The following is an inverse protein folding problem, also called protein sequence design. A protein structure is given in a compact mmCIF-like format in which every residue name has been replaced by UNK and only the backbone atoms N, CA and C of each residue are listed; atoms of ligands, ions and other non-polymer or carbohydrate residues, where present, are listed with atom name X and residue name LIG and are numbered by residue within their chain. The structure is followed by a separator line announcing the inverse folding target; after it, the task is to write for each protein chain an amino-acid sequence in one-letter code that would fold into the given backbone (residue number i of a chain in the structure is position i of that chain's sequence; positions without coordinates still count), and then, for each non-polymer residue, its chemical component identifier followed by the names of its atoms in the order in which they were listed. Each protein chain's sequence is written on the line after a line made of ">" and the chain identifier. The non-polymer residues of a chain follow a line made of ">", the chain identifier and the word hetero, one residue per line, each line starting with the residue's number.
data_IF_609139272491
#
_entry.id   IF_609139272491
#
_cell.length_a   1.000
_cell.length_b   1.000
_cell.length_c   1.000
_cell.angle_alpha   90.00
_cell.angle_beta   90.00
_cell.angle_gamma   90.00
#
_symmetry.space_group_name_H-M   'P 1'
#
loop_
_entity.id
_entity.type
_entity.pdbx_description
1 polymer ?
#
# COMPACT_ATOMS: atom_id res chain seq x y z
N UNK A 1 -32.53 22.70 3.12
CA UNK A 1 -33.88 22.22 2.89
C UNK A 1 -33.77 21.77 1.35
N UNK A 2 -32.93 20.52 1.09
CA UNK A 2 -33.12 19.41 -0.05
C UNK A 2 -34.08 18.34 -0.07
N UNK A 3 -35.01 17.99 -0.70
CA UNK A 3 -35.21 16.50 -0.71
C UNK A 3 -35.02 15.73 -2.20
N UNK A 4 -34.40 14.61 -1.29
CA UNK A 4 -34.23 13.61 -2.52
C UNK A 4 -35.27 13.11 -2.78
N UNK A 5 -35.61 12.29 -3.70
CA UNK A 5 -37.19 11.61 -4.69
C UNK A 5 -36.36 10.69 -4.50
N UNK A 6 -36.86 9.62 -4.02
CA UNK A 6 -36.92 8.08 -4.54
C UNK A 6 -37.33 7.48 -5.98
N UNK A 7 -36.82 7.34 -6.64
CA UNK A 7 -37.53 6.71 -7.81
C UNK A 7 -36.67 4.98 -7.78
N UNK A 8 -38.26 4.25 -7.68
CA UNK A 8 -38.20 2.66 -7.50
C UNK A 8 -37.63 1.83 -8.79
N UNK A 9 -36.68 1.31 -9.25
CA UNK A 9 -36.63 0.47 -10.41
C UNK A 9 -37.64 -0.80 -10.00
N UNK A 10 -38.46 -0.90 -11.12
CA UNK A 10 -38.89 -2.28 -11.04
C UNK A 10 -38.30 -3.20 -12.26
N UNK A 11 -37.77 -4.12 -11.66
CA UNK A 11 -37.07 -5.24 -12.37
C UNK A 11 -38.78 -6.05 -13.12
N UNK A 12 -38.39 -6.62 -14.67
CA UNK A 12 -38.92 -7.15 -15.31
C UNK A 12 -38.21 -8.07 -15.90
N UNK A 13 -39.16 -9.45 -15.14
CA UNK A 13 -38.35 -10.90 -16.01
C UNK A 13 -39.23 -11.33 -17.36
N UNK A 14 -38.50 -11.39 -17.83
CA UNK A 14 -39.12 -12.20 -19.25
C UNK A 14 -37.65 -13.31 -19.59
N UNK A 15 -38.29 -14.62 -19.37
CA UNK A 15 -37.72 -15.78 -19.89
C UNK A 15 -38.44 -16.37 -21.14
N UNK A 16 -37.50 -15.72 -22.40
CA UNK A 16 -37.60 -16.96 -23.34
C UNK A 16 -36.36 -17.88 -23.90
N UNK A 17 -37.25 -19.07 -24.16
CA UNK A 17 -36.64 -20.46 -24.24
C UNK A 17 -36.47 -20.38 -26.09
N UNK A 18 -35.01 -20.74 -25.95
CA UNK A 18 -34.89 -21.53 -27.48
C UNK A 18 -33.84 -22.37 -26.94
N UNK A 19 -33.85 -23.34 -27.59
CA UNK A 19 -33.04 -24.86 -28.07
C UNK A 19 -32.32 -24.71 -28.63
N UNK A 20 -30.60 -25.01 -28.47
CA UNK A 20 -29.75 -24.96 -28.80
C UNK A 20 -29.01 -26.56 -28.70
N UNK A 21 -28.81 -27.04 -29.74
CA UNK A 21 -27.85 -28.24 -30.22
C UNK A 21 -27.14 -28.46 -30.00
N UNK A 22 -26.30 -29.63 -29.85
CA UNK A 22 -24.49 -29.87 -29.43
C UNK A 22 -23.70 -29.08 -30.28
N UNK A 23 -22.72 -28.28 -30.06
CA UNK A 23 -21.61 -27.97 -30.53
C UNK A 23 -20.45 -28.42 -29.89
N UNK A 24 -20.19 -28.71 -31.14
CA UNK A 24 -18.81 -29.65 -31.57
C UNK A 24 -17.28 -28.79 -30.34
N UNK A 25 -16.94 -29.32 -29.40
CA UNK A 25 -15.50 -29.35 -28.48
C UNK A 25 -14.44 -28.95 -29.47
N UNK A 26 -13.97 -27.83 -29.74
CA UNK A 26 -12.83 -27.40 -29.89
C UNK A 26 -11.60 -27.08 -29.08
N UNK A 27 -10.49 -28.48 -28.37
CA UNK A 27 -9.51 -27.65 -27.26
C UNK A 27 -9.08 -26.65 -27.88
N UNK A 28 -9.66 -25.27 -27.19
CA UNK A 28 -8.87 -23.84 -27.35
C UNK A 28 -8.23 -24.62 -25.64
N UNK A 29 -7.26 -24.49 -26.11
CA UNK A 29 -5.93 -23.99 -24.81
C UNK A 29 -6.38 -22.55 -23.95
N UNK A 30 -7.21 -22.38 -23.14
CA UNK A 30 -7.20 -20.52 -22.64
C UNK A 30 -5.67 -20.24 -22.40
N UNK A 31 -4.87 -19.10 -22.96
CA UNK A 31 -4.06 -18.66 -22.30
C UNK A 31 -3.93 -18.95 -20.51
N UNK A 32 -3.31 -19.45 -20.35
CA UNK A 32 -2.87 -19.60 -18.51
C UNK A 32 -2.68 -18.17 -18.49
N UNK A 33 -3.87 -17.00 -17.94
CA UNK A 33 -3.47 -15.61 -17.37
C UNK A 33 -2.76 -15.84 -16.20
N UNK A 34 -1.33 -15.52 -16.38
CA UNK A 34 -0.25 -15.47 -15.69
C UNK A 34 -0.95 -14.03 -14.48
N UNK A 35 -1.47 -14.83 -13.12
CA UNK A 35 -1.89 -13.62 -12.52
C UNK A 35 -0.59 -12.73 -11.81
N UNK A 36 -0.49 -11.32 -12.37
CA UNK A 36 0.32 -10.75 -11.35
C UNK A 36 -0.04 -10.92 -10.20
N UNK A 37 1.20 -10.33 -9.21
CA UNK A 37 1.30 -10.53 -7.99
C UNK A 37 0.42 -9.01 -7.61
N UNK A 38 -0.52 -8.94 -6.60
CA UNK A 38 -0.82 -7.38 -5.98
C UNK A 38 0.20 -6.66 -5.32
N UNK A 39 0.01 -5.69 -5.55
CA UNK A 39 0.86 -4.46 -4.91
C UNK A 39 0.04 -3.58 -4.22
N UNK A 40 0.48 -3.35 -2.75
CA UNK A 40 -0.40 -2.42 -1.89
C UNK A 40 1.18 -1.75 -1.50
N UNK A 41 0.25 -0.30 -1.49
CA UNK A 41 0.88 1.14 -1.17
C UNK A 41 0.29 1.52 0.39
N UNK A 42 0.83 1.08 1.22
CA UNK A 42 0.80 1.62 2.43
C UNK A 42 1.46 2.40 3.33
N UNK A 43 0.13 3.45 3.97
CA UNK A 43 0.78 4.66 4.66
C UNK A 43 0.05 5.12 5.40
N UNK A 44 0.86 5.82 6.33
CA UNK A 44 0.26 6.32 7.55
C UNK A 44 0.27 8.17 7.36
N UNK A 45 -1.23 9.01 7.49
CA UNK A 45 -0.88 10.17 7.52
C UNK A 45 -2.12 11.03 8.83
N UNK A 46 -1.77 12.16 8.45
CA UNK A 46 -2.73 13.01 9.12
C UNK A 46 -4.08 13.17 8.74
N UNK A 47 -4.96 13.59 9.81
CA UNK A 47 -6.06 14.35 9.07
C UNK A 47 -5.89 15.36 7.82
N UNK A 48 -5.01 15.81 8.02
CA UNK A 48 -4.54 17.16 6.97
C UNK A 48 -3.40 16.59 6.08
N UNK A 49 -3.31 15.36 5.83
CA UNK A 49 -2.61 14.44 4.54
C UNK A 49 -1.28 14.47 4.54
N UNK A 50 -0.36 14.25 5.95
CA UNK A 50 0.58 14.67 5.31
C UNK A 50 1.20 13.19 5.94
N UNK A 51 2.73 12.77 5.60
CA UNK A 51 3.49 11.55 5.67
C UNK A 51 4.26 11.58 7.30
N UNK A 52 4.22 12.78 7.49
CA UNK A 52 5.01 12.93 9.04
C UNK A 52 5.07 14.19 9.35
N UNK A 53 4.71 14.13 10.68
CA UNK A 53 4.80 15.92 11.24
C UNK A 53 5.84 15.77 13.00
N UNK A 54 5.68 16.95 13.31
CA UNK A 54 6.70 16.73 14.24
C UNK A 54 8.13 17.29 14.08
N UNK A 55 9.01 16.85 15.38
CA UNK A 55 10.48 17.39 14.68
C UNK A 55 11.22 16.28 14.74
N UNK A 56 12.48 16.42 13.45
CA UNK A 56 13.37 15.24 13.46
C UNK A 56 13.71 14.19 14.42
N UNK A 57 13.64 12.86 13.81
CA UNK A 57 14.02 11.81 14.58
C UNK A 57 13.12 11.01 15.40
N UNK A 58 11.56 11.87 15.22
CA UNK A 58 10.32 10.84 15.76
C UNK A 58 10.28 10.68 14.24
N UNK A 59 9.92 9.47 14.08
CA UNK A 59 9.50 8.31 12.92
C UNK A 59 8.12 8.70 12.77
N UNK A 60 8.24 10.08 11.43
CA UNK A 60 6.57 10.61 11.14
C UNK A 60 5.83 10.84 12.64
N UNK A 61 6.22 10.97 13.89
CA UNK A 61 5.45 11.31 14.41
C UNK A 61 4.11 10.50 15.07
N UNK A 62 4.09 9.43 14.80
CA UNK A 62 2.83 8.34 14.75
C UNK A 62 3.47 7.11 15.91
N UNK A 63 4.73 6.61 16.34
CA UNK A 63 5.40 6.18 17.54
C UNK A 63 4.58 7.04 18.92
N UNK A 64 4.14 5.88 19.35
CA UNK A 64 3.53 6.25 20.54
C UNK A 64 2.01 6.68 20.45
N UNK A 65 1.74 6.65 19.20
CA UNK A 65 0.27 6.98 18.84
C UNK A 65 -0.70 5.49 18.08
N UNK A 66 0.28 4.63 18.37
CA UNK A 66 -0.62 3.56 17.93
C UNK A 66 -1.18 2.77 19.35
N UNK A 67 -2.33 2.08 18.92
CA UNK A 67 -2.84 1.41 20.10
C UNK A 67 -2.95 0.06 19.66
N UNK A 68 -3.22 -0.42 20.48
CA UNK A 68 -3.41 -2.18 20.70
C UNK A 68 -3.83 -2.85 19.42
N UNK A 69 -4.98 -2.18 19.15
CA UNK A 69 -5.76 -2.82 18.21
C UNK A 69 -4.95 -2.51 16.87
N UNK A 70 -4.86 -1.62 16.60
CA UNK A 70 -3.55 -1.06 15.02
C UNK A 70 -2.33 -1.70 15.63
N UNK A 71 -1.88 -2.22 16.44
CA UNK A 71 -0.52 -3.06 16.35
C UNK A 71 -0.99 -4.51 16.28
N UNK A 72 -1.75 -5.07 16.71
CA UNK A 72 -2.00 -6.51 16.29
C UNK A 72 -2.42 -6.75 15.03
N UNK A 73 -3.19 -5.66 14.51
CA UNK A 73 -3.79 -5.58 12.93
C UNK A 73 -2.24 -5.82 12.22
N UNK A 74 -1.30 -4.78 12.51
CA UNK A 74 -0.55 -4.44 11.72
C UNK A 74 0.61 -5.85 11.68
N UNK A 75 0.59 -6.69 13.05
CA UNK A 75 1.19 -8.08 12.94
C UNK A 75 0.68 -8.20 12.60
N UNK A 76 -0.52 -8.99 12.43
CA UNK A 76 -1.34 -9.64 11.70
C UNK A 76 -1.09 -9.94 9.89
N UNK A 77 -1.26 -8.62 9.35
CA UNK A 77 -0.78 -8.15 8.62
C UNK A 77 0.25 -8.32 7.75
N UNK A 78 1.45 -8.77 8.25
CA UNK A 78 2.37 -9.14 8.15
C UNK A 78 2.85 -10.93 7.82
N UNK A 79 1.60 -11.79 8.60
CA UNK A 79 1.98 -13.37 8.96
C UNK A 79 2.25 -13.80 7.52
N UNK A 80 1.42 -13.41 6.60
CA UNK A 80 1.40 -13.79 5.47
C UNK A 80 2.55 -13.72 4.33
N UNK A 81 2.93 -14.62 3.92
CA UNK A 81 4.41 -14.14 2.97
C UNK A 81 4.05 -13.11 1.32
N UNK A 82 4.79 -12.09 1.35
CA UNK A 82 4.91 -11.29 0.86
C UNK A 82 6.48 -10.74 0.92
N UNK A 83 6.60 -9.91 -0.22
CA UNK A 83 8.05 -8.85 -0.98
C UNK A 83 7.66 -7.15 -0.09
N UNK A 84 8.61 -7.27 0.43
CA UNK A 84 8.48 -5.59 0.91
C UNK A 84 9.39 -4.55 -0.25
N UNK A 85 8.82 -3.72 -1.35
CA UNK A 85 9.17 -2.77 -1.96
C UNK A 85 9.49 -1.36 -1.48
N UNK A 86 10.72 -0.61 -1.26
CA UNK A 86 11.05 0.28 -1.01
C UNK A 86 12.04 1.41 -1.79
N UNK A 87 11.75 2.74 -2.07
CA UNK A 87 12.37 3.52 -2.73
C UNK A 87 13.72 4.03 -1.73
N UNK A 88 14.57 4.47 -2.04
CA UNK A 88 15.94 4.69 -1.28
C UNK A 88 16.14 5.48 0.15
N UNK A 89 15.35 6.38 0.06
CA UNK A 89 15.18 8.05 0.83
C UNK A 89 14.28 6.79 2.08
N UNK A 90 13.11 6.32 1.93
CA UNK A 90 12.11 5.94 3.04
C UNK A 90 13.46 4.53 3.90
N UNK A 91 13.91 3.89 2.65
CA UNK A 91 14.95 2.32 3.14
C UNK A 91 16.01 3.21 4.02
N UNK A 92 16.79 4.58 3.25
CA UNK A 92 17.90 5.23 4.54
C UNK A 92 17.07 5.01 6.18
N UNK A 93 16.02 6.15 5.88
CA UNK A 93 15.59 6.48 7.16
C UNK A 93 15.32 5.30 8.01
N UNK A 94 14.46 3.71 7.64
CA UNK A 94 14.50 3.04 8.38
C UNK A 94 15.58 1.73 8.96
N UNK A 95 16.86 2.23 8.02
CA UNK A 95 18.21 2.24 8.71
C UNK A 95 18.73 2.62 9.52
N UNK A 96 18.68 3.97 9.31
CA UNK A 96 19.12 4.69 10.27
C UNK A 96 18.17 4.63 11.81
N UNK A 97 16.95 4.95 11.66
CA UNK A 97 16.25 4.67 12.89
C UNK A 97 15.98 3.28 13.47
N UNK A 98 16.75 1.99 12.99
CA UNK A 98 16.30 0.90 13.33
C UNK A 98 17.78 1.16 14.22
N UNK A 99 19.17 1.02 13.35
CA UNK A 99 20.39 1.67 14.12
C UNK A 99 20.75 2.18 15.28
N UNK A 100 19.58 3.58 15.46
CA UNK A 100 19.44 4.43 16.55
C UNK A 100 18.79 3.65 18.14
N UNK A 101 18.01 2.60 17.52
CA UNK A 101 16.93 2.36 18.11
C UNK A 101 17.75 1.34 19.21
N UNK A 102 17.09 0.64 20.07
CA UNK A 102 17.24 0.02 21.88
C UNK A 102 16.20 -0.79 21.73
N UNK A 103 15.76 -2.09 21.91
CA UNK A 103 15.26 -3.29 22.27
C UNK A 103 13.57 -2.68 22.66
N UNK A 104 13.99 -1.47 24.02
CA UNK A 104 12.82 -1.14 24.16
C UNK A 104 12.18 0.41 23.60
N UNK A 105 12.50 0.18 22.05
CA UNK A 105 12.28 1.61 21.24
C UNK A 105 11.16 1.35 20.92
N UNK A 106 9.83 2.10 20.71
CA UNK A 106 8.58 1.63 19.82
C UNK A 106 8.62 0.98 18.40
N UNK A 107 10.52 1.70 17.55
CA UNK A 107 10.51 1.17 16.55
C UNK A 107 10.63 -0.11 16.31
N UNK A 108 10.90 -0.36 17.50
CA UNK A 108 11.28 -2.33 17.64
C UNK A 108 10.16 -3.15 17.80
N UNK A 109 8.80 -2.48 17.26
CA UNK A 109 7.28 -3.21 17.51
C UNK A 109 7.31 -4.33 16.59
N UNK A 110 6.70 -5.33 16.70
CA UNK A 110 6.90 -6.86 16.63
C UNK A 110 6.47 -6.67 14.94
N UNK A 111 5.71 -6.06 14.31
CA UNK A 111 5.53 -6.10 12.93
C UNK A 111 6.61 -4.92 12.27
N UNK A 112 6.98 -4.15 12.96
CA UNK A 112 8.51 -3.44 12.35
C UNK A 112 9.76 -4.77 12.06
N UNK A 113 9.53 -5.46 13.31
CA UNK A 113 10.88 -6.51 13.16
C UNK A 113 10.38 -7.78 12.17
N UNK A 114 9.32 -7.93 12.11
CA UNK A 114 8.44 -8.98 10.50
C UNK A 114 8.66 -8.22 9.08
N UNK A 115 8.41 -7.29 9.04
CA UNK A 115 8.67 -6.19 8.06
C UNK A 115 10.33 -6.61 7.42
N UNK A 116 10.95 -6.07 8.55
CA UNK A 116 12.43 -6.26 7.96
C UNK A 116 13.06 -7.42 8.10
N UNK A 117 12.67 -8.36 8.30
CA UNK A 117 12.48 -10.11 8.25
C UNK A 117 12.20 -10.61 6.40
N UNK A 118 11.69 -9.63 5.76
CA UNK A 118 10.96 -9.75 4.60
C UNK A 118 11.93 -9.75 3.70
N UNK A 119 11.67 -10.67 2.40
CA UNK A 119 12.65 -10.19 0.87
C UNK A 119 12.17 -8.80 1.31
N UNK A 120 12.86 -8.05 0.65
CA UNK A 120 12.81 -6.34 0.20
C UNK A 120 13.64 -6.35 -1.12
N UNK A 121 13.04 -5.63 -2.05
CA UNK A 121 13.76 -5.00 -3.20
C UNK A 121 14.03 -3.07 -2.99
N UNK A 122 15.03 -3.04 -2.95
CA UNK A 122 14.99 -0.92 -2.71
C UNK A 122 15.30 -0.57 -3.56
N UNK A 123 14.35 0.13 -4.82
CA UNK A 123 14.71 0.83 -5.84
C UNK A 123 15.82 1.69 -5.66
N UNK A 124 17.20 2.14 -5.72
CA UNK A 124 17.87 3.36 -5.39
C UNK A 124 18.81 3.43 -6.53
N UNK A 125 18.86 4.34 -7.21
CA UNK A 125 20.34 4.86 -8.21
C UNK A 125 21.67 5.45 -7.30
N UNK A 126 21.24 5.65 -5.67
CA UNK A 126 22.51 6.29 -4.90
C UNK A 126 22.43 5.20 -3.73
N UNK A 127 22.18 4.44 -3.25
CA UNK A 127 22.07 3.24 -2.47
C UNK A 127 23.04 2.29 -2.76
N UNK A 128 24.36 2.09 -2.00
CA UNK A 128 25.16 0.68 -2.51
C UNK A 128 25.21 -0.38 -1.38
N UNK A 129 25.19 -1.57 -1.65
CA UNK A 129 25.72 -2.81 -0.81
C UNK A 129 27.00 -2.54 -0.18
N UNK A 130 27.49 -3.11 0.94
CA UNK A 130 25.98 -3.92 1.58
C UNK A 130 25.19 -2.49 2.29
N UNK A 131 23.70 -3.46 3.64
CA UNK A 131 23.20 -2.48 4.13
C UNK A 131 22.59 -3.11 5.01
N UNK A 132 22.66 -2.91 6.29
CA UNK A 132 21.92 -3.23 7.37
C UNK A 132 20.58 -3.60 7.54
N UNK A 133 19.95 -4.67 6.35
CA UNK A 133 19.09 -5.14 6.17
C UNK A 133 19.14 -6.49 5.72
N UNK A 134 18.72 -7.30 6.54
CA UNK A 134 18.25 -8.88 6.16
C UNK A 134 17.36 -8.50 5.06
N UNK A 135 18.22 -9.67 3.94
CA UNK A 135 17.35 -10.10 2.65
C UNK A 135 16.69 -9.16 2.14
N UNK A 136 17.03 -7.61 1.84
CA UNK A 136 17.07 -6.80 0.89
C UNK A 136 18.38 -6.71 -0.32
N UNK A 137 17.70 -6.34 -1.51
CA UNK A 137 18.44 -6.06 -2.46
C UNK A 137 18.67 -4.60 -3.08
N UNK A 138 19.45 -4.50 -3.64
CA UNK A 138 19.34 -2.97 -4.20
C UNK A 138 19.48 -2.90 -5.90
N UNK A 139 18.21 -2.41 -6.11
CA UNK A 139 17.82 -2.82 -7.25
C UNK A 139 17.93 -1.23 -8.04
N UNK A 140 18.72 -0.41 -9.02
CA UNK A 140 19.10 0.86 -9.77
C UNK A 140 18.01 0.27 -10.82
N UNK A 141 17.68 1.54 -11.35
CA UNK A 141 16.44 1.53 -12.62
C UNK A 141 15.66 2.54 -12.79
N UNK A 142 14.54 2.54 -13.52
CA UNK A 142 12.99 2.75 -13.56
C UNK A 142 12.78 2.48 -12.72
N UNK A 143 11.67 2.96 -11.65
CA UNK A 143 10.75 2.53 -10.78
C UNK A 143 9.71 1.70 -11.23
N UNK A 144 9.45 2.12 -12.31
CA UNK A 144 7.92 1.52 -12.92
C UNK A 144 8.19 0.14 -13.56
N UNK A 145 9.46 0.03 -14.21
CA UNK A 145 9.87 -0.96 -15.18
C UNK A 145 10.20 -2.13 -13.72
N UNK A 146 11.07 -1.63 -12.93
CA UNK A 146 11.14 -2.73 -12.09
C UNK A 146 10.27 -3.33 -11.33
N UNK A 147 9.42 -2.42 -10.61
CA UNK A 147 7.73 -2.68 -10.33
C UNK A 147 7.42 -3.51 -11.39
N UNK A 148 7.47 -3.71 -11.76
CA UNK A 148 6.16 -3.87 -13.17
C UNK A 148 6.86 -5.18 -13.42
N UNK A 149 8.06 -5.55 -13.89
CA UNK A 149 8.68 -6.99 -13.70
C UNK A 149 8.35 -7.92 -12.43
N UNK A 150 8.99 -7.07 -11.54
CA UNK A 150 8.31 -7.45 -10.05
C UNK A 150 6.85 -8.14 -9.83
N UNK A 151 6.19 -7.62 -10.44
CA UNK A 151 4.91 -8.03 -10.74
C UNK A 151 4.64 -9.07 -11.06
N UNK A 152 5.38 -9.38 -12.18
CA UNK A 152 5.16 -11.06 -13.16
C UNK A 152 5.52 -11.92 -12.71
N UNK A 153 6.90 -11.79 -11.76
CA UNK A 153 7.25 -12.65 -11.60
C UNK A 153 7.57 -12.97 -10.01
N UNK A 154 6.48 -12.44 -9.38
CA UNK A 154 6.59 -12.81 -7.95
C UNK A 154 5.20 -13.73 -7.70
N UNK A 155 5.12 -14.97 -7.01
CA UNK A 155 4.59 -15.70 -6.74
C UNK A 155 3.88 -15.09 -5.41
N UNK A 156 4.54 -14.01 -4.91
CA UNK A 156 3.72 -13.37 -3.32
C UNK A 156 3.70 -11.79 -3.52
N UNK A 157 2.45 -11.48 -2.85
CA UNK A 157 2.24 -10.17 -2.79
C UNK A 157 3.55 -9.40 -2.81
N UNK A 158 3.09 -8.20 -3.07
CA UNK A 158 4.57 -6.88 -3.21
C UNK A 158 3.93 -5.76 -2.41
N UNK A 159 4.58 -5.16 -1.21
CA UNK A 159 3.97 -4.16 -0.33
C UNK A 159 4.83 -2.83 -0.25
N UNK A 160 4.57 -2.20 0.09
CA UNK A 160 5.82 -0.64 0.45
C UNK A 160 5.27 -0.19 1.51
N UNK A 161 5.73 0.45 2.33
CA UNK A 161 5.34 0.98 3.40
C UNK A 161 6.13 2.66 3.42
N UNK A 162 5.22 3.67 3.30
CA UNK A 162 6.12 4.82 2.77
C UNK A 162 6.14 4.99 0.98
N UNK A 163 7.26 5.63 0.85
CA UNK A 163 7.79 5.63 -0.21
C UNK A 163 7.46 6.42 -1.24
N UNK A 164 6.95 7.65 -0.90
CA UNK A 164 5.95 8.59 -1.53
C UNK A 164 6.51 8.94 -2.99
N UNK A 165 7.60 8.95 -3.18
CA UNK A 165 7.85 9.19 -4.53
C UNK A 165 7.60 8.31 -5.55
N UNK A 166 8.13 6.81 -5.38
CA UNK A 166 8.09 6.10 -5.76
C UNK A 166 6.54 5.13 -5.79
N UNK A 167 5.42 4.91 -4.77
CA UNK A 167 4.25 5.18 -4.83
C UNK A 167 3.78 5.93 -5.92
N UNK A 168 3.71 7.15 -5.93
CA UNK A 168 3.17 8.27 -6.92
C UNK A 168 3.33 7.87 -8.60
N UNK A 169 4.87 7.74 -8.54
CA UNK A 169 5.04 6.97 -10.21
C UNK A 169 4.55 5.86 -10.42
N UNK A 170 4.25 4.82 -9.44
CA UNK A 170 3.90 3.26 -9.73
C UNK A 170 2.41 3.49 -9.71
N UNK A 171 1.62 4.93 -9.22
CA UNK A 171 0.31 4.74 -9.19
C UNK A 171 -0.34 5.58 -10.24
N UNK A 172 0.50 6.16 -10.70
CA UNK A 172 0.01 7.14 -12.44
C UNK A 172 0.53 6.15 -13.17
N UNK A 173 1.79 4.86 -13.11
CA UNK A 173 1.91 3.91 -13.87
C UNK A 173 0.35 2.82 -13.86
N UNK A 174 -0.38 2.59 -12.85
CA UNK A 174 -1.62 1.60 -12.97
C UNK A 174 -1.04 0.32 -12.65
N UNK A 175 0.43 0.37 -11.28
CA UNK A 175 0.55 -0.59 -10.66
C UNK A 175 0.42 -0.88 -9.99
N UNK A 176 -0.56 0.07 -8.92
CA UNK A 176 -0.72 -0.42 -7.24
C UNK A 176 -2.07 -0.60 -7.35
N UNK A 177 -2.09 -1.83 -6.51
CA UNK A 177 -3.72 -2.65 -6.52
C UNK A 177 -4.27 -1.84 -5.86
N UNK A 178 -3.80 -2.18 -4.68
CA UNK A 178 -4.50 -1.46 -3.54
C UNK A 178 -3.33 -0.07 -2.99
N UNK A 179 -4.57 0.72 -2.19
CA UNK A 179 -3.83 2.03 -1.49
C UNK A 179 -4.39 1.98 0.10
N UNK A 180 -4.05 1.15 0.94
CA UNK A 180 -4.14 1.38 2.69
C UNK A 180 -3.37 2.56 3.21
N UNK A 181 -4.56 3.44 3.88
CA UNK A 181 -4.26 4.84 4.18
C UNK A 181 -4.50 4.18 5.36
N UNK A 182 -3.52 4.78 6.61
CA UNK A 182 -4.36 4.67 7.92
C UNK A 182 -4.43 5.90 8.40
N UNK A 183 -5.21 6.76 9.03
CA UNK A 183 -5.52 8.23 9.37
C UNK A 183 -5.15 8.34 10.66
N UNK A 184 -4.00 8.60 11.34
CA UNK A 184 -4.09 9.35 12.48
C UNK A 184 -5.26 10.39 13.42
N UNK A 185 -5.67 10.61 14.25
CA UNK A 185 -6.58 11.63 14.96
C UNK A 185 -5.79 12.72 14.90
N UNK A 186 -4.67 13.31 14.03
CA UNK A 186 -3.93 14.50 14.41
C UNK A 186 -3.93 15.32 12.93
N UNK A 187 -3.49 16.70 13.36
CA UNK A 187 -3.99 17.63 12.47
C UNK A 187 -2.71 18.37 12.39
N UNK A 188 -1.80 18.46 11.58
CA UNK A 188 -0.33 18.49 11.78
C UNK A 188 0.01 19.89 11.39
N UNK A 189 -1.07 20.87 10.62
CA UNK A 189 -0.80 22.26 10.62
C UNK A 189 0.68 22.72 10.12
N UNK A 190 1.51 23.38 11.17
CA UNK A 190 2.78 23.88 10.66
C UNK A 190 3.96 23.37 10.61
N UNK A 191 3.49 21.78 11.17
CA UNK A 191 4.73 21.19 11.17
C UNK A 191 4.79 19.55 10.76
N UNK A 192 3.42 19.72 9.75
CA UNK A 192 3.61 18.69 8.61
C UNK A 192 4.41 18.88 7.28
N UNK A 193 5.11 17.60 7.14
CA UNK A 193 5.96 17.71 5.78
C UNK A 193 5.66 16.26 5.89
N UNK A 194 6.08 16.32 4.11
CA UNK A 194 5.44 14.99 2.87
C UNK A 194 3.91 14.58 2.57
N UNK A 195 3.03 15.59 2.16
CA UNK A 195 1.83 15.35 1.96
C UNK A 195 2.19 13.99 0.53
N UNK A 196 1.30 12.94 1.26
CA UNK A 196 1.68 12.10 0.90
C UNK A 196 1.17 11.93 -0.49
N UNK A 197 -0.13 12.76 -1.46
CA UNK A 197 -0.53 12.74 -2.74
C UNK A 197 -0.31 14.07 -3.13
N UNK A 198 0.83 14.92 -2.52
CA UNK A 198 1.39 16.31 -3.14
C UNK A 198 1.69 16.21 -4.36
N UNK A 199 1.45 16.23 -5.51
CA UNK A 199 1.69 16.49 -7.05
C UNK A 199 1.89 14.61 -7.42
N UNK A 200 0.15 14.16 -7.01
CA UNK A 200 0.03 12.85 -7.60
C UNK A 200 -0.85 13.28 -9.03
N UNK A 201 -1.35 12.48 -9.90
CA UNK A 201 -2.22 12.57 -10.92
C UNK A 201 -3.75 12.32 -10.21
N UNK A 202 -4.84 12.49 -10.83
CA UNK A 202 -6.19 12.70 -10.36
C UNK A 202 -6.27 10.78 -10.00
N UNK A 203 -7.25 10.47 -9.06
CA UNK A 203 -7.32 8.95 -9.07
C UNK A 203 -9.13 8.73 -8.54
N UNK A 204 -9.86 8.23 -9.14
CA UNK A 204 -11.42 7.86 -8.22
C UNK A 204 -10.83 6.77 -7.64
N UNK A 205 -11.20 6.59 -6.25
CA UNK A 205 -10.72 5.66 -5.35
C UNK A 205 -11.97 4.73 -4.97
N UNK A 206 -12.24 3.69 -5.24
CA UNK A 206 -13.20 2.86 -4.92
C UNK A 206 -12.87 2.07 -3.41
N UNK A 207 -13.92 2.41 -2.31
CA UNK A 207 -13.65 1.62 -0.99
C UNK A 207 -13.06 -0.22 -0.99
N UNK A 208 -12.62 -0.64 -0.57
CA UNK A 208 -12.54 -2.16 -0.34
C UNK A 208 -12.72 -2.73 0.94
N UNK A 209 -11.86 -1.72 2.11
CA UNK A 209 -12.02 -1.85 3.53
C UNK A 209 -12.01 -0.66 4.04
N UNK A 210 -13.13 -0.44 5.29
CA UNK A 210 -12.67 0.89 6.28
C UNK A 210 -12.72 -0.37 7.86
N UNK A 211 -12.07 0.51 8.58
CA UNK A 211 -11.95 0.05 9.98
C UNK A 211 -11.73 0.93 11.05
N UNK A 212 -11.86 1.29 12.27
CA UNK A 212 -11.63 1.83 13.65
C UNK A 212 -10.79 0.99 14.48
N UNK A 213 -9.64 1.69 14.85
CA UNK A 213 -8.70 1.06 15.82
C UNK A 213 -8.79 1.91 16.93
N UNK A 214 -8.82 1.01 18.12
CA UNK A 214 -8.34 1.99 19.26
C UNK A 214 -9.14 3.48 19.82
N UNK A 215 -10.75 3.09 18.63
CA UNK A 215 -11.82 4.37 18.66
C UNK A 215 -11.65 5.67 18.22
N UNK A 216 -10.35 6.04 17.70
CA UNK A 216 -9.84 7.19 17.11
C UNK A 216 -8.99 6.48 15.75
N UNK A 217 -8.64 5.55 15.19
CA UNK A 217 -7.52 5.57 13.97
C UNK A 217 -8.11 5.34 13.09
N UNK A 218 -7.97 5.17 11.93
CA UNK A 218 -8.89 5.02 10.63
C UNK A 218 -7.76 3.94 9.78
N UNK A 219 -8.11 2.82 9.20
CA UNK A 219 -7.86 2.50 8.34
C UNK A 219 -8.51 2.15 6.96
N UNK A 220 -8.41 2.70 5.91
CA UNK A 220 -9.06 2.58 4.75
C UNK A 220 -8.29 2.02 3.76
N UNK A 221 -9.07 0.59 3.00
CA UNK A 221 -8.30 0.26 2.08
C UNK A 221 -9.01 0.48 0.19
N UNK A 222 -8.55 1.18 -0.41
CA UNK A 222 -8.93 1.21 -1.62
C UNK A 222 -8.67 0.92 -2.99
N UNK A 223 -9.12 0.51 -3.90
CA UNK A 223 -8.51 0.55 -4.87
C UNK A 223 -8.80 1.90 -5.92
N UNK A 224 -7.39 2.19 -6.29
CA UNK A 224 -7.03 3.13 -7.06
C UNK A 224 -7.17 3.48 -8.80
N UNK A 225 -8.49 4.33 -8.92
CA UNK A 225 -8.44 3.94 -10.78
C UNK A 225 -8.02 5.55 -11.01
N UNK A 226 -7.39 5.54 -12.40
CA UNK A 226 -6.63 6.39 -12.55
C UNK A 226 -7.69 7.89 -13.27
N UNK A 227 -7.95 8.79 -13.77
CA UNK A 227 -8.71 9.77 -14.23
C UNK A 227 -7.88 9.32 -15.75
N UNK A 228 -8.50 9.07 -16.59
CA UNK A 228 -8.18 9.46 -18.00
C UNK A 228 -8.40 10.58 -18.36
#
# INVERSE_FOLDING_TARGET
>A
MWGISASEYRFSSHLDGSSFGPASRGHGSCPESTMSATYTFDIFCTVDGYGSYGTEGDWGGYWGKQGPELLDRRLASFDAEQRMVFGGTTFREFVKMLAASTEKSDVRDPWVTRMRNMPATVVSSTLKAPVDWPNATIVNGDAVEIVGRLKKESEVPLRSHGSLSLNRALMAAGLVDLLRVTVFPVISGKTGTHPIFGGAADFDLEIVECRTFDDNIQELIYRPTLHG
#
